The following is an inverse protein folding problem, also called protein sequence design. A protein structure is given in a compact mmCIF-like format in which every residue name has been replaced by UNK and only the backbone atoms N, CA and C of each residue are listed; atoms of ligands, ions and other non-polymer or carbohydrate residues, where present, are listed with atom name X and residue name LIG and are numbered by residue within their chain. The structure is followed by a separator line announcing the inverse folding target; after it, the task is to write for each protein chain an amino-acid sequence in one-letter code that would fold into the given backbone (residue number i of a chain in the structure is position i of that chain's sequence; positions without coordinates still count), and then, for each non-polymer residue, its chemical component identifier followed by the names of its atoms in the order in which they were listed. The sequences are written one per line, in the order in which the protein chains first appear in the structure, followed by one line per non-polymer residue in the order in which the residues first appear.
data_IF_760428660353
#
_entry.id   IF_760428660353
#
_cell.length_a   1.000
_cell.length_b   1.000
_cell.length_c   1.000
_cell.angle_alpha   90.00
_cell.angle_beta   90.00
_cell.angle_gamma   90.00
#
_symmetry.space_group_name_H-M   'P 1'
#
loop_
_entity.id
_entity.type
_entity.pdbx_description
1 polymer ?
#
# COMPACT_ATOMS: atom_id res chain seq x y z
N UNK A 1 6.39 -15.77 12.25
CA UNK A 1 7.27 -16.61 12.38
C UNK A 1 7.91 -15.38 10.80
N UNK A 2 8.38 -14.55 10.67
CA UNK A 2 8.88 -13.68 9.86
C UNK A 2 9.90 -14.22 9.21
N UNK A 3 10.17 -14.30 7.63
CA UNK A 3 11.10 -14.69 6.46
C UNK A 3 11.82 -13.22 6.39
N UNK A 4 12.92 -13.15 6.09
CA UNK A 4 13.45 -12.50 5.28
C UNK A 4 14.59 -12.41 4.37
N UNK A 5 14.43 -12.56 2.79
CA UNK A 5 15.04 -13.04 1.93
C UNK A 5 16.32 -11.79 1.47
N UNK A 6 17.45 -12.58 1.90
CA UNK A 6 18.57 -11.51 1.91
C UNK A 6 19.65 -12.81 0.84
N UNK A 7 20.65 -11.74 0.25
CA UNK A 7 21.53 -12.14 -0.64
C UNK A 7 22.75 -12.50 -0.21
N UNK A 8 23.71 -13.29 -0.36
CA UNK A 8 24.50 -13.98 -0.14
C UNK A 8 25.57 -14.03 -1.10
N UNK A 9 26.67 -13.37 -1.03
CA UNK A 9 27.73 -14.18 -2.15
C UNK A 9 28.42 -15.07 -1.50
N UNK A 10 28.88 -16.38 -1.63
CA UNK A 10 29.83 -17.31 -1.14
C UNK A 10 31.68 -16.82 -1.59
N UNK A 11 32.56 -16.91 -0.56
CA UNK A 11 33.68 -16.46 -0.85
C UNK A 11 34.60 -16.89 -2.03
N UNK A 12 34.27 -17.90 -2.57
CA UNK A 12 34.75 -18.90 -3.39
C UNK A 12 34.20 -17.71 -4.65
N UNK A 13 32.80 -17.65 -4.74
CA UNK A 13 32.24 -16.92 -6.23
C UNK A 13 32.85 -15.51 -5.98
N UNK A 14 33.58 -14.40 -4.45
CA UNK A 14 33.98 -13.59 -4.84
C UNK A 14 35.50 -13.47 -5.20
N UNK A 15 35.88 -14.46 -4.94
CA UNK A 15 37.30 -14.95 -5.47
C UNK A 15 37.50 -15.72 -7.26
N UNK A 16 36.49 -15.78 -7.72
CA UNK A 16 35.52 -16.01 -9.05
C UNK A 16 36.05 -14.59 -9.80
N UNK A 17 35.17 -13.86 -9.22
CA UNK A 17 34.92 -12.96 -9.85
C UNK A 17 35.75 -11.29 -9.57
N UNK A 18 37.00 -11.74 -8.72
CA UNK A 18 38.19 -10.48 -8.74
C UNK A 18 39.60 -11.46 -9.89
N UNK A 19 39.25 -12.76 -9.94
CA UNK A 19 40.06 -13.64 -10.89
C UNK A 19 39.85 -12.99 -12.53
N UNK A 20 38.42 -13.01 -12.75
CA UNK A 20 37.71 -13.21 -13.86
C UNK A 20 37.74 -11.80 -14.44
N UNK A 21 37.21 -10.99 -13.23
CA UNK A 21 36.60 -9.98 -13.42
C UNK A 21 34.89 -9.77 -13.95
N UNK A 22 34.30 -10.80 -13.62
CA UNK A 22 32.94 -10.94 -14.11
C UNK A 22 31.91 -10.66 -12.65
N UNK A 23 30.59 -10.17 -12.96
CA UNK A 23 30.21 -9.58 -11.65
C UNK A 23 29.84 -11.43 -10.63
N UNK A 24 30.04 -10.82 -9.55
CA UNK A 24 29.71 -11.95 -8.12
C UNK A 24 28.41 -12.29 -8.44
N UNK A 25 27.54 -13.58 -8.48
CA UNK A 25 26.77 -14.11 -8.35
C UNK A 25 26.37 -14.56 -6.91
N UNK A 26 25.34 -13.42 -6.80
CA UNK A 26 24.64 -13.75 -5.55
C UNK A 26 23.56 -14.89 -5.36
N UNK A 27 23.33 -15.53 -4.17
CA UNK A 27 22.68 -16.78 -4.19
C UNK A 27 21.27 -16.05 -2.90
N UNK A 28 20.26 -16.01 -3.27
CA UNK A 28 19.44 -15.94 -2.61
C UNK A 28 19.24 -17.18 -1.41
N UNK A 29 19.34 -16.66 -0.62
CA UNK A 29 18.34 -17.86 0.62
C UNK A 29 17.48 -16.68 1.63
N UNK A 30 16.72 -17.68 2.32
CA UNK A 30 15.19 -17.54 3.21
C UNK A 30 16.42 -17.55 5.04
N UNK A 31 16.31 -16.57 5.51
CA UNK A 31 16.53 -16.60 6.79
C UNK A 31 15.45 -16.26 7.45
N UNK A 32 15.27 -17.63 8.62
CA UNK A 32 14.69 -17.99 9.08
C UNK A 32 14.38 -17.32 10.78
N UNK A 33 13.70 -16.57 11.48
CA UNK A 33 13.60 -15.66 12.71
C UNK A 33 12.60 -16.20 13.64
N UNK A 34 12.88 -16.52 14.80
CA UNK A 34 11.63 -17.03 15.53
C UNK A 34 11.01 -15.85 16.56
N UNK A 35 10.21 -15.36 16.07
CA UNK A 35 9.54 -14.12 16.75
C UNK A 35 8.77 -14.17 17.89
N UNK A 36 8.79 -13.93 19.09
CA UNK A 36 7.73 -13.36 19.92
C UNK A 36 6.95 -12.79 20.13
N UNK A 37 6.04 -12.87 20.88
CA UNK A 37 5.08 -11.23 21.06
C UNK A 37 5.93 -11.24 22.37
N UNK A 38 6.28 -9.44 22.43
CA UNK A 38 6.92 -9.40 23.94
C UNK A 38 5.90 -9.23 25.57
N UNK A 39 4.58 -9.77 25.37
CA UNK A 39 3.74 -9.57 26.62
C UNK A 39 3.81 -11.47 26.86
N UNK A 40 4.58 -12.22 26.03
CA UNK A 40 5.18 -13.81 26.25
C UNK A 40 6.52 -13.68 26.81
N UNK A 41 6.94 -12.47 26.76
CA UNK A 41 8.47 -13.05 27.36
C UNK A 41 8.45 -12.00 28.67
N UNK A 42 9.29 -12.93 29.45
CA UNK A 42 9.95 -12.33 30.87
C UNK A 42 11.27 -12.05 30.70
N UNK A 43 11.67 -11.39 31.56
CA UNK A 43 12.80 -10.78 31.97
C UNK A 43 13.70 -9.45 30.98
N UNK A 44 12.51 -8.92 30.09
CA UNK A 44 13.12 -7.84 28.90
C UNK A 44 13.53 -6.89 29.61
N UNK A 45 14.41 -6.15 29.07
CA UNK A 45 14.49 -4.30 29.22
C UNK A 45 13.06 -3.87 29.00
N UNK A 46 12.84 -3.09 30.16
CA UNK A 46 11.69 -2.36 29.90
C UNK A 46 11.43 -1.20 28.84
N UNK A 47 12.68 -1.04 27.98
CA UNK A 47 12.69 -0.01 26.66
C UNK A 47 12.25 -0.76 25.35
N UNK A 48 11.92 -2.28 25.47
CA UNK A 48 11.57 -3.10 24.53
C UNK A 48 10.41 -3.05 24.87
N UNK A 49 9.37 -2.55 25.69
CA UNK A 49 8.10 -3.21 25.60
C UNK A 49 7.39 -1.23 25.56
N UNK A 50 8.22 -0.58 24.79
CA UNK A 50 7.42 0.56 24.30
C UNK A 50 6.24 0.74 23.30
N UNK A 51 5.03 0.62 23.80
CA UNK A 51 4.38 0.59 22.46
C UNK A 51 4.80 1.59 21.35
N UNK A 52 4.39 0.93 20.19
CA UNK A 52 4.89 1.90 18.92
C UNK A 52 4.29 3.27 18.95
N UNK A 53 5.32 4.01 18.76
CA UNK A 53 4.82 5.87 18.97
C UNK A 53 3.57 5.78 18.24
N UNK A 54 2.58 6.81 18.89
CA UNK A 54 1.73 7.62 17.98
C UNK A 54 2.17 8.43 17.19
N UNK A 55 1.16 8.42 16.48
CA UNK A 55 1.71 9.22 14.90
C UNK A 55 1.97 10.75 15.82
N UNK A 56 3.29 11.27 15.14
CA UNK A 56 3.51 12.50 15.80
C UNK A 56 2.42 13.58 14.84
N UNK A 57 2.16 14.39 15.52
CA UNK A 57 1.45 15.71 15.20
C UNK A 57 1.76 16.30 14.67
N UNK A 58 1.24 16.30 13.55
CA UNK A 58 1.73 17.42 11.71
C UNK A 58 1.82 16.20 10.84
N UNK A 59 2.13 15.19 11.29
CA UNK A 59 2.69 14.57 9.52
C UNK A 59 1.46 13.80 8.94
N UNK A 60 0.22 13.80 9.02
CA UNK A 60 -0.87 13.58 8.12
C UNK A 60 -1.47 14.79 8.07
N UNK A 61 -1.83 14.54 6.54
CA UNK A 61 -2.27 15.65 6.16
C UNK A 61 -3.56 15.90 6.34
N UNK A 62 -4.46 17.02 7.10
CA UNK A 62 -5.50 17.63 7.57
C UNK A 62 -6.85 16.82 6.65
N UNK A 63 -6.45 17.15 5.28
CA UNK A 63 -7.74 16.35 4.55
C UNK A 63 -7.79 14.96 3.94
N UNK A 64 -6.60 14.02 4.12
CA UNK A 64 -6.24 12.89 4.37
C UNK A 64 -6.99 12.68 6.11
N UNK A 65 -6.83 12.78 7.12
CA UNK A 65 -7.06 12.71 8.25
C UNK A 65 -8.51 12.83 8.23
N UNK A 66 -9.10 13.85 7.90
CA UNK A 66 -10.41 14.02 7.74
C UNK A 66 -11.23 13.33 6.82
N UNK A 67 -10.71 12.90 5.58
CA UNK A 67 -11.36 12.03 4.93
C UNK A 67 -11.06 10.41 5.51
N UNK A 68 -10.43 9.84 6.12
CA UNK A 68 -10.55 8.39 6.73
C UNK A 68 -11.47 8.80 7.64
N UNK A 69 -11.83 9.63 8.63
CA UNK A 69 -12.68 9.84 9.58
C UNK A 69 -13.72 9.66 8.97
N UNK A 70 -14.26 10.67 7.98
CA UNK A 70 -15.87 10.94 7.37
C UNK A 70 -16.01 9.39 6.56
N UNK A 71 -15.31 8.20 6.18
CA UNK A 71 -15.69 7.43 6.14
C UNK A 71 -16.41 6.17 6.81
N UNK A 72 -16.29 6.39 8.40
CA UNK A 72 -16.13 5.58 8.92
C UNK A 72 -15.90 4.31 8.97
N UNK A 73 -15.14 3.97 8.40
CA UNK A 73 -14.50 2.62 7.97
C UNK A 73 -13.24 2.30 9.43
N UNK A 74 -12.97 1.43 9.55
CA UNK A 74 -12.09 1.08 10.96
C UNK A 74 -10.81 1.24 10.89
N UNK A 75 -10.41 2.16 10.65
CA UNK A 75 -8.87 2.33 10.27
C UNK A 75 -8.21 2.30 11.15
N UNK A 76 -6.91 1.75 11.52
CA UNK A 76 -5.63 1.44 12.43
C UNK A 76 -4.90 1.98 11.87
N UNK A 77 -3.89 3.23 12.75
CA UNK A 77 -2.59 3.26 12.71
C UNK A 77 -1.89 2.32 13.76
N UNK A 78 -0.88 1.34 13.03
CA UNK A 78 0.22 1.24 13.83
C UNK A 78 0.54 -0.48 13.05
N UNK A 79 1.28 -1.58 13.85
CA UNK A 79 1.82 -2.82 13.17
C UNK A 79 3.26 -1.96 12.15
N UNK A 80 3.53 -3.03 11.91
CA UNK A 80 4.55 -2.86 10.10
C UNK A 80 4.41 -3.37 9.30
N UNK A 81 3.01 -3.72 8.87
CA UNK A 81 2.54 -3.83 7.69
C UNK A 81 1.12 -2.64 6.97
N UNK A 82 0.93 -2.49 6.36
CA UNK A 82 -0.49 -1.80 5.67
C UNK A 82 -0.83 -3.21 4.82
N UNK A 83 -2.33 -3.06 4.81
CA UNK A 83 -2.98 -4.06 4.59
C UNK A 83 -4.74 -3.72 4.66
N UNK A 84 -5.68 -3.92 3.62
CA UNK A 84 -7.16 -4.09 4.74
C UNK A 84 -7.43 -5.37 4.62
N UNK A 85 -8.21 -5.87 5.64
CA UNK A 85 -8.66 -7.34 6.14
C UNK A 85 -10.30 -7.26 5.42
N UNK A 86 -10.54 -7.71 4.25
CA UNK A 86 -11.96 -8.12 3.73
C UNK A 86 -13.12 -9.19 4.95
N UNK A 87 -12.43 -10.03 5.66
CA UNK A 87 -12.89 -11.06 6.69
C UNK A 87 -13.53 -9.69 7.99
N UNK A 88 -12.63 -8.93 8.45
CA UNK A 88 -13.04 -8.16 9.30
C UNK A 88 -13.40 -6.57 9.41
N UNK A 89 -13.14 -6.68 7.97
CA UNK A 89 -13.48 -5.12 7.66
C UNK A 89 -13.17 -3.61 7.89
N UNK A 90 -11.58 -3.90 8.45
CA UNK A 90 -10.60 -2.70 8.78
C UNK A 90 -9.33 -2.79 7.93
N UNK A 91 -8.94 -1.58 7.92
CA UNK A 91 -7.34 -1.41 7.28
C UNK A 91 -6.37 -1.05 8.05
N UNK A 92 -5.07 -1.59 8.19
CA UNK A 92 -4.49 -1.33 9.17
C UNK A 92 -3.10 -0.72 8.14
N UNK A 93 -2.11 0.76 9.01
CA UNK A 93 -1.51 1.27 7.92
C UNK A 93 -0.32 1.18 9.04
N UNK A 94 1.01 1.38 8.95
CA UNK A 94 2.00 1.98 9.65
C UNK A 94 2.07 3.16 10.30
N UNK A 95 2.64 3.52 11.37
CA UNK A 95 2.29 4.91 11.93
C UNK A 95 3.15 5.51 10.68
N UNK A 96 3.00 7.33 10.38
CA UNK A 96 3.52 7.90 9.39
C UNK A 96 5.37 7.90 9.20
N UNK A 97 5.66 8.33 11.07
CA UNK A 97 7.37 7.90 10.70
C UNK A 97 7.99 6.24 10.96
N UNK A 98 6.71 5.53 10.74
CA UNK A 98 7.51 4.35 10.36
C UNK A 98 8.32 4.75 8.78
N UNK A 99 7.73 5.44 7.69
CA UNK A 99 8.11 5.54 6.26
C UNK A 99 9.04 6.63 6.43
N UNK A 100 10.16 6.75 5.44
CA UNK A 100 11.31 7.46 4.89
C UNK A 100 11.06 8.97 4.85
N UNK A 101 9.82 8.91 3.96
CA UNK A 101 9.48 10.28 3.89
C UNK A 101 7.81 9.89 4.10
N UNK A 102 7.62 10.44 5.35
CA UNK A 102 5.70 10.85 6.05
C UNK A 102 5.24 10.77 4.72
N UNK A 103 5.39 11.53 3.79
CA UNK A 103 3.95 11.99 2.75
C UNK A 103 3.47 10.66 2.03
N UNK A 104 4.61 9.75 1.83
CA UNK A 104 4.11 8.34 1.50
C UNK A 104 3.35 7.69 2.01
N UNK A 105 2.91 7.56 3.08
CA UNK A 105 2.11 7.25 4.44
C UNK A 105 0.71 7.57 3.80
N UNK A 106 0.38 8.69 3.21
CA UNK A 106 -0.58 9.15 2.72
C UNK A 106 -1.42 7.91 1.34
N UNK A 107 0.17 7.68 0.70
CA UNK A 107 -0.50 7.07 -0.62
C UNK A 107 -0.72 5.76 -0.37
N UNK A 108 -0.13 4.93 0.60
CA UNK A 108 -0.76 3.85 1.42
C UNK A 108 -2.07 4.25 2.08
N UNK A 109 -1.86 5.21 2.73
CA UNK A 109 -3.76 4.69 3.62
C UNK A 109 -4.88 5.22 2.24
N UNK A 110 -4.84 5.76 1.00
CA UNK A 110 -5.40 5.64 0.39
C UNK A 110 -5.77 4.81 -1.01
N UNK A 111 -4.11 3.64 -1.00
CA UNK A 111 -4.17 2.38 -1.72
C UNK A 111 -5.35 1.55 -0.35
N UNK A 112 -5.44 1.43 0.59
CA UNK A 112 -5.45 0.68 1.70
C UNK A 112 -7.07 0.89 1.63
N UNK A 113 -7.76 1.71 1.41
CA UNK A 113 -9.01 2.64 1.48
C UNK A 113 -9.90 2.34 0.36
N UNK A 114 -8.62 2.59 -0.92
CA UNK A 114 -8.89 1.61 -1.87
C UNK A 114 -9.41 0.24 -2.16
N UNK A 115 -9.03 -0.45 -1.59
CA UNK A 115 -9.33 -2.05 -1.23
C UNK A 115 -10.76 -1.85 -0.34
N UNK A 116 -10.65 -1.28 0.28
CA UNK A 116 -11.69 -1.53 1.61
C UNK A 116 -12.95 -0.60 0.75
N UNK A 117 -12.94 0.60 -0.03
CA UNK A 117 -14.47 0.64 -1.07
C UNK A 117 -14.83 -0.77 -1.41
N UNK A 118 -13.99 -1.74 -1.99
CA UNK A 118 -15.04 -3.13 -2.62
C UNK A 118 -15.50 -4.08 -1.75
N UNK A 119 -15.34 -3.38 -0.53
CA UNK A 119 -16.45 -4.60 0.55
C UNK A 119 -17.45 -4.91 0.09
N UNK A 120 -18.56 -5.95 -0.06
CA UNK A 120 -19.84 -6.25 -0.68
C UNK A 120 -20.76 -5.00 -0.11
N UNK A 121 -20.81 -4.18 0.75
CA UNK A 121 -21.59 -3.44 0.99
C UNK A 121 -21.28 -1.76 0.97
N UNK A 122 -20.33 -1.69 0.40
CA UNK A 122 -19.78 -0.71 -0.73
C UNK A 122 -19.95 -0.75 -2.14
N UNK A 123 -18.71 -0.71 -3.05
CA UNK A 123 -18.75 -1.01 -4.53
C UNK A 123 -18.85 -2.32 -4.75
N UNK A 124 -18.72 -3.79 -3.75
CA UNK A 124 -19.25 -4.61 -3.91
C UNK A 124 -18.35 -5.28 -4.77
N UNK A 125 -16.76 -5.37 -5.17
CA UNK A 125 -15.63 -5.52 -6.42
C UNK A 125 -15.12 -6.55 -5.87
N UNK A 126 -15.06 -7.84 -6.68
CA UNK A 126 -14.43 -9.16 -6.81
C UNK A 126 -13.00 -8.72 -5.71
N UNK A 127 -13.16 -9.29 -4.19
CA UNK A 127 -11.78 -9.21 -4.06
C UNK A 127 -11.09 -10.57 -3.60
N UNK A 128 -12.14 -11.91 -3.93
CA UNK A 128 -11.36 -12.75 -3.73
C UNK A 128 -10.18 -13.77 -4.39
N UNK A 129 -9.29 -12.93 -4.92
CA UNK A 129 -8.06 -12.67 -5.80
C UNK A 129 -6.80 -13.42 -4.23
N UNK A 130 -6.76 -14.81 -4.70
CA UNK A 130 -5.40 -14.82 -3.70
C UNK A 130 -4.31 -14.01 -4.44
N UNK A 131 -3.06 -14.17 -3.73
CA UNK A 131 -1.97 -13.29 -3.71
C UNK A 131 -1.29 -13.80 -4.84
N UNK A 132 -0.73 -13.39 -5.31
CA UNK A 132 -0.65 -13.71 -6.97
C UNK A 132 -1.13 -13.97 -8.07
N UNK A 133 -2.73 -14.13 -8.26
CA UNK A 133 -3.39 -14.16 -9.19
C UNK A 133 -3.50 -13.20 -9.98
N UNK A 134 -4.23 -13.54 -10.90
CA UNK A 134 -4.62 -12.48 -11.86
C UNK A 134 -5.68 -11.60 -11.12
N UNK A 135 -6.61 -12.28 -10.99
CA UNK A 135 -7.83 -11.46 -9.93
C UNK A 135 -6.99 -10.27 -8.66
N UNK A 136 -6.58 -10.80 -8.06
CA UNK A 136 -5.34 -10.23 -7.18
C UNK A 136 -4.55 -8.93 -7.83
N UNK A 137 -3.74 -9.29 -9.15
CA UNK A 137 -3.03 -8.33 -9.84
C UNK A 137 -3.97 -7.19 -10.29
N UNK A 138 -5.47 -7.36 -10.84
CA UNK A 138 -6.50 -6.35 -10.91
C UNK A 138 -6.21 -5.70 -10.42
N UNK A 139 -6.92 -5.93 -8.96
CA UNK A 139 -7.66 -5.10 -7.85
C UNK A 139 -6.26 -4.53 -7.21
N UNK A 140 -5.05 -4.96 -7.25
CA UNK A 140 -4.18 -3.86 -6.56
C UNK A 140 -4.15 -3.06 -7.98
N UNK A 141 -3.97 -2.95 -9.19
CA UNK A 141 -4.03 -2.07 -10.33
C UNK A 141 -5.49 -0.71 -9.76
N UNK A 142 -6.94 -1.60 -9.23
CA UNK A 142 -7.54 -0.30 -9.16
C UNK A 142 -7.26 0.11 -8.01
N UNK A 143 -6.81 -0.26 -6.48
CA UNK A 143 -6.13 0.36 -5.96
C UNK A 143 -5.33 1.64 -5.44
N UNK A 144 -4.19 0.95 -6.33
CA UNK A 144 -3.01 1.98 -7.03
C UNK A 144 -3.59 2.87 -7.77
N UNK A 145 -4.37 2.83 -8.45
CA UNK A 145 -5.20 3.74 -9.24
C UNK A 145 -6.22 4.82 -8.29
N UNK A 146 -6.64 3.93 -7.40
CA UNK A 146 -7.28 5.32 -6.51
C UNK A 146 -6.49 5.80 -5.75
N UNK A 147 -5.40 5.22 -5.12
CA UNK A 147 -4.71 5.80 -4.64
C UNK A 147 -3.95 6.97 -5.36
N UNK A 148 -3.77 7.26 -6.64
CA UNK A 148 -3.39 8.20 -7.12
C UNK A 148 -4.25 9.14 -7.85
N UNK A 149 -5.20 8.58 -8.04
CA UNK A 149 -6.71 9.71 -8.33
C UNK A 149 -6.57 10.42 -6.67
N UNK A 150 -6.92 9.67 -5.58
CA UNK A 150 -7.19 10.67 -4.02
C UNK A 150 -5.95 11.31 -3.96
N UNK A 151 -4.89 11.34 -4.20
CA UNK A 151 -3.79 11.83 -4.22
C UNK A 151 -3.90 13.19 -4.76
N UNK A 152 -4.22 13.21 -6.00
CA UNK A 152 -4.25 14.28 -7.36
C UNK A 152 -5.25 14.79 -6.63
N UNK A 153 -6.35 14.49 -6.19
CA UNK A 153 -7.50 15.17 -5.73
C UNK A 153 -7.24 16.33 -4.44
N UNK A 154 -6.57 15.57 -3.54
CA UNK A 154 -6.07 16.32 -2.29
C UNK A 154 -4.75 16.98 -2.46
N UNK A 155 -4.39 17.08 -3.50
CA UNK A 155 -2.77 17.82 -3.52
C UNK A 155 -1.66 17.29 -3.23
N UNK A 156 -1.58 15.72 -2.29
CA UNK A 156 -0.76 14.88 -2.01
C UNK A 156 0.49 14.45 -3.48
N UNK A 157 1.58 14.70 -3.20
CA UNK A 157 2.50 14.48 -3.94
C UNK A 157 3.66 13.54 -3.49
N UNK A 158 3.31 12.12 -3.25
CA UNK A 158 3.57 11.22 -3.55
C UNK A 158 5.22 10.90 -4.05
N UNK A 159 7.08 10.99 -3.17
CA UNK A 159 7.61 10.63 -3.82
C UNK A 159 8.20 9.26 -4.17
N UNK A 160 7.41 8.08 -3.61
CA UNK A 160 7.87 6.45 -4.34
C UNK A 160 7.19 6.21 -5.64
N UNK A 161 7.76 5.85 -6.69
CA UNK A 161 6.92 5.08 -7.30
C UNK A 161 6.16 4.08 -7.37
N UNK A 162 5.59 3.52 -8.27
CA UNK A 162 4.80 2.55 -8.31
C UNK A 162 5.29 1.32 -8.65
N UNK A 163 6.74 1.11 -8.43
CA UNK A 163 7.66 0.07 -9.34
C UNK A 163 7.29 -0.84 -8.93
N UNK A 164 7.22 -1.63 -7.83
CA UNK A 164 6.94 -3.12 -7.10
C UNK A 164 5.77 -4.05 -7.77
N UNK A 165 4.47 -3.30 -8.49
CA UNK A 165 4.00 -4.32 -9.08
C UNK A 165 3.63 -4.20 -10.36
N UNK A 166 4.53 -3.45 -10.71
CA UNK A 166 4.73 -3.63 -12.72
C UNK A 166 5.27 -4.60 -13.19
N UNK A 167 5.66 -5.20 -13.23
CA UNK A 167 5.48 -6.91 -13.46
C UNK A 167 4.05 -7.21 -13.70
N UNK A 168 3.28 -7.88 -12.56
CA UNK A 168 2.54 -8.11 -12.10
C UNK A 168 1.43 -7.50 -13.25
N UNK A 169 1.42 -6.20 -13.31
CA UNK A 169 0.49 -6.01 -14.18
C UNK A 169 0.59 -5.77 -15.45
N UNK A 170 1.59 -5.97 -16.01
CA UNK A 170 2.09 -6.17 -17.65
C UNK A 170 2.08 -7.36 -17.62
N UNK A 171 1.74 -8.24 -17.23
CA UNK A 171 1.24 -9.65 -17.33
C UNK A 171 -0.51 -9.86 -17.46
N UNK A 172 -1.66 -9.10 -16.93
CA UNK A 172 -2.21 -8.54 -16.50
C UNK A 172 -3.14 -7.87 -18.45
N UNK A 173 -2.02 -7.21 -18.47
CA UNK A 173 -2.25 -6.34 -19.84
C UNK A 173 -1.97 -6.63 -20.82
N UNK A 174 -0.68 -7.56 -21.29
CA UNK A 174 -0.86 -8.57 -21.84
C UNK A 174 -1.40 -9.48 -22.21
N UNK A 175 -2.55 -9.74 -21.62
CA UNK A 175 -3.68 -10.75 -21.81
C UNK A 175 -4.84 -10.18 -22.23
N UNK A 176 -5.01 -8.89 -21.84
CA UNK A 176 -6.11 -8.30 -22.07
C UNK A 176 -5.45 -6.80 -22.07
N UNK A 177 -5.71 -5.70 -22.87
CA UNK A 177 -5.10 -4.44 -23.25
C UNK A 177 -6.22 -3.72 -22.90
N UNK A 178 -7.01 -3.74 -22.26
CA UNK A 178 -8.53 -3.31 -22.03
C UNK A 178 -8.53 -3.62 -20.29
N UNK A 179 -8.00 -4.30 -19.95
CA UNK A 179 -8.18 -4.31 -18.06
C UNK A 179 -7.50 -2.70 -17.87
N UNK A 180 -6.74 -2.00 -18.16
CA UNK A 180 -5.90 -0.94 -17.51
C UNK A 180 -7.39 -0.12 -17.81
N UNK A 181 -8.33 0.10 -18.48
CA UNK A 181 -9.35 1.15 -19.03
C UNK A 181 -10.49 1.03 -17.86
N UNK A 182 -10.65 -0.91 -17.66
CA UNK A 182 -11.82 -1.58 -16.76
C UNK A 182 -11.52 -1.25 -14.85
N UNK A 183 -9.97 -1.31 -15.05
CA UNK A 183 -9.22 -0.75 -13.78
C UNK A 183 -9.60 0.99 -13.52
N UNK A 184 -8.85 1.68 -14.58
CA UNK A 184 -8.99 3.14 -14.39
C UNK A 184 -10.52 3.23 -14.72
N UNK A 185 -11.65 2.68 -14.99
CA UNK A 185 -13.33 2.99 -14.27
C UNK A 185 -13.57 2.60 -12.89
N UNK A 186 -13.20 1.33 -12.33
CA UNK A 186 -13.11 1.01 -10.90
C UNK A 186 -12.33 1.82 -10.18
N UNK A 187 -11.26 2.08 -10.29
CA UNK A 187 -10.58 3.69 -9.62
C UNK A 187 -11.32 4.76 -9.30
N UNK A 188 -11.58 5.06 -10.55
CA UNK A 188 -12.27 6.67 -10.59
C UNK A 188 -13.45 6.16 -9.51
N UNK A 189 -14.46 5.33 -9.79
CA UNK A 189 -15.83 5.02 -9.02
C UNK A 189 -15.47 5.07 -7.55
N UNK A 190 -14.32 4.28 -7.22
CA UNK A 190 -13.51 4.31 -6.14
C UNK A 190 -12.86 5.42 -5.09
N UNK A 191 -12.29 6.19 -6.02
CA UNK A 191 -12.18 7.53 -5.76
C UNK A 191 -13.02 8.68 -5.22
N UNK A 192 -14.05 8.36 -6.06
CA UNK A 192 -15.60 9.42 -6.27
C UNK A 192 -16.43 9.21 -4.60
N UNK A 193 -16.46 7.60 -4.64
CA UNK A 193 -17.16 7.13 -3.41
C UNK A 193 -16.02 7.47 -2.10
N UNK A 194 -14.64 8.01 -2.22
CA UNK A 194 -13.99 7.88 -1.25
C UNK A 194 -14.16 9.66 -0.89
N UNK A 195 -13.69 10.56 -2.06
CA UNK A 195 -13.80 11.65 -1.62
C UNK A 195 -15.20 12.49 -1.97
N UNK A 196 -16.54 11.48 -1.71
CA UNK A 196 -17.67 12.03 -1.67
C UNK A 196 -18.08 12.40 -0.15
N UNK A 197 -17.26 11.68 0.94
CA UNK A 197 -17.59 11.75 1.92
C UNK A 197 -16.82 13.04 2.63
N UNK A 198 -16.18 13.89 1.75
CA UNK A 198 -15.73 15.32 2.24
C UNK A 198 -16.34 16.14 1.95
N UNK A 199 -17.02 17.64 2.68
CA UNK A 199 -17.15 18.78 1.90
C UNK A 199 -17.44 19.50 0.62
N UNK A 200 -18.58 19.46 0.14
CA UNK A 200 -18.64 19.41 -1.37
C UNK A 200 -17.89 21.05 -2.17
N UNK A 201 -16.63 21.15 -1.41
CA UNK A 201 -15.71 22.46 -2.12
C UNK A 201 -14.79 21.69 -2.75
N UNK A 202 -14.22 20.51 -2.14
CA UNK A 202 -12.55 19.44 -2.76
C UNK A 202 -13.53 18.52 -3.43
N UNK A 203 -14.79 18.11 -3.83
CA UNK A 203 -15.01 16.97 -4.72
C UNK A 203 -15.67 18.04 -5.59
N UNK A 204 -15.40 19.07 -5.97
CA UNK A 204 -16.18 19.84 -7.29
C UNK A 204 -14.92 20.12 -8.16
N UNK A 205 -13.95 20.13 -7.46
CA UNK A 205 -12.38 20.47 -8.28
C UNK A 205 -12.42 19.16 -9.47
N UNK A 206 -12.96 17.62 -9.01
CA UNK A 206 -12.42 16.49 -9.91
C UNK A 206 -13.58 16.65 -11.17
N UNK A 207 -15.03 16.85 -10.42
CA UNK A 207 -15.66 17.17 -11.64
C UNK A 207 -15.53 18.41 -13.04
N UNK A 208 -15.14 19.51 -12.81
CA UNK A 208 -14.29 20.54 -13.39
C UNK A 208 -13.62 20.29 -14.62
N UNK A 209 -12.45 19.23 -13.99
CA UNK A 209 -11.10 19.50 -14.30
C UNK A 209 -12.06 18.16 -16.47
N UNK A 210 -13.05 17.53 -16.15
CA UNK A 210 -13.51 16.09 -16.79
C UNK A 210 -14.37 16.83 -18.18
N UNK A 211 -14.71 18.19 -17.73
CA UNK A 211 -15.56 18.87 -18.45
C UNK A 211 -14.54 19.89 -19.58
N UNK A 212 -13.36 19.76 -19.72
CA UNK A 212 -12.30 20.81 -19.83
C UNK A 212 -11.56 19.66 -20.68
N UNK A 213 -11.54 18.28 -20.77
CA UNK A 213 -10.57 17.17 -21.12
C UNK A 213 -11.54 16.25 -22.50
N UNK A 214 -12.68 17.13 -22.82
CA UNK A 214 -14.00 16.34 -23.53
C UNK A 214 -14.21 17.65 -24.67
#
# INVERSE_FOLDING_TARGET
MLFRSDRFVPDDEKKRAQETGEEAQAIPFLKRFTVFNLAQCEGLPENLAIAAPLPEPGLIEPKVEALIKATGIDFRIGGSRAFYMPAHDYVQVPPPQAYFEPINWHRTALHELGHASGAPHRLNRDLSGSFGSKKYAFEELVAEMNAAFCCASLGIVPTVRHADYIGSWLDVLREDNRAIVRAASQASKAADFLLGFLPGDDARAFAANEQEAA
#
